data_IF_174767620887
#
_entry.id   IF_174767620887
#
_cell.length_a   1.000
_cell.length_b   1.000
_cell.length_c   1.000
_cell.angle_alpha   90.00
_cell.angle_beta   90.00
_cell.angle_gamma   90.00
#
_symmetry.space_group_name_H-M   'P 1'
#
loop_
_entity.id
_entity.type
_entity.pdbx_description
1 polymer ?
#
# COMPACT_ATOMS: atom_id res chain seq x y z
N UNK A 1 -15.61 6.09 24.64
CA UNK A 1 -15.97 5.41 23.30
C UNK A 1 -15.27 4.68 22.19
N UNK A 2 -15.00 3.90 21.56
CA UNK A 2 -14.66 3.20 20.52
C UNK A 2 -14.84 3.38 19.37
N UNK A 3 -14.12 2.94 17.97
CA UNK A 3 -14.24 3.03 17.06
C UNK A 3 -13.77 1.59 15.76
N UNK A 4 -14.81 1.38 15.49
CA UNK A 4 -14.40 0.14 14.68
C UNK A 4 -14.47 0.58 13.35
N UNK A 5 -13.31 -0.30 12.83
CA UNK A 5 -13.19 0.12 11.37
C UNK A 5 -13.83 -1.15 10.52
N UNK A 6 -14.50 -0.53 9.11
CA UNK A 6 -14.44 -1.89 8.22
C UNK A 6 -13.18 -2.18 7.57
N UNK A 7 -12.75 -3.62 7.57
CA UNK A 7 -11.47 -4.04 7.28
C UNK A 7 -11.68 -4.90 6.33
N UNK A 8 -10.50 -5.12 5.15
CA UNK A 8 -10.55 -5.84 4.55
C UNK A 8 -10.20 -7.06 4.81
N UNK A 9 -10.78 -8.24 4.40
CA UNK A 9 -10.74 -10.04 4.86
C UNK A 9 -9.38 -10.15 4.39
N UNK A 10 -8.87 -11.21 5.39
CA UNK A 10 -7.61 -11.52 5.32
C UNK A 10 -7.03 -12.48 3.97
N UNK A 11 -8.16 -12.84 3.85
CA UNK A 11 -8.35 -13.89 1.74
C UNK A 11 -8.48 -13.07 1.04
N UNK A 12 -9.36 -12.22 1.26
CA UNK A 12 -8.71 -10.83 -0.18
C UNK A 12 -7.59 -10.70 -0.74
N UNK A 13 -6.98 -9.97 1.13
CA UNK A 13 -5.70 -9.21 0.93
C UNK A 13 -4.63 -10.33 0.59
N UNK A 14 -4.79 -11.51 0.59
CA UNK A 14 -3.92 -12.42 0.10
C UNK A 14 -4.16 -12.63 -1.51
N UNK A 15 -5.58 -12.73 -1.95
CA UNK A 15 -6.17 -12.83 -3.41
C UNK A 15 -4.76 -11.44 -4.10
N UNK A 16 -5.14 -10.26 -3.58
CA UNK A 16 -4.54 -8.91 -3.59
C UNK A 16 -3.21 -9.19 -3.89
N UNK A 17 -2.23 -10.20 -3.31
CA UNK A 17 -1.03 -10.23 -3.37
C UNK A 17 -0.70 -11.42 -4.46
N UNK A 18 -1.54 -12.17 -4.40
CA UNK A 18 -1.04 -13.09 -5.25
C UNK A 18 -1.13 -12.72 -6.70
N UNK A 19 -2.42 -11.81 -7.28
CA UNK A 19 -2.59 -11.02 -8.50
C UNK A 19 -1.80 -9.98 -8.68
N UNK A 20 -1.58 -8.91 -7.76
CA UNK A 20 -0.62 -7.85 -7.97
C UNK A 20 0.69 -7.95 -7.60
N UNK A 21 1.25 -8.66 -6.93
CA UNK A 21 2.59 -8.32 -5.99
C UNK A 21 3.33 -9.87 -6.27
N UNK A 22 2.61 -11.21 -6.12
CA UNK A 22 3.63 -11.99 -6.63
C UNK A 22 3.61 -12.70 -8.49
N UNK A 23 2.43 -11.86 -8.84
CA UNK A 23 2.76 -12.03 -10.43
C UNK A 23 3.80 -11.56 -11.12
N UNK A 24 3.75 -11.58 -12.32
CA UNK A 24 5.40 -11.19 -12.92
C UNK A 24 5.27 -9.32 -13.41
N UNK A 25 6.58 -9.24 -12.70
CA UNK A 25 7.01 -7.84 -12.88
C UNK A 25 7.69 -7.73 -13.90
N UNK A 26 8.00 -6.27 -14.62
CA UNK A 26 7.14 -5.17 -14.75
C UNK A 26 5.47 -5.31 -15.07
N UNK A 27 4.91 -4.16 -14.87
CA UNK A 27 3.47 -4.67 -15.35
C UNK A 27 3.40 -2.96 -15.80
N UNK A 28 2.50 -3.41 -16.88
CA UNK A 28 1.89 -2.16 -18.32
C UNK A 28 0.57 -1.49 -17.13
N UNK A 29 0.07 -0.81 -17.89
CA UNK A 29 -0.97 -0.18 -17.17
C UNK A 29 -2.11 -0.62 -17.95
N UNK A 30 -2.48 -1.34 -18.88
CA UNK A 30 -3.29 -2.49 -19.47
C UNK A 30 -3.36 -3.72 -18.06
N UNK A 31 -2.03 -4.07 -18.07
CA UNK A 31 -2.31 -5.18 -16.85
C UNK A 31 -3.00 -4.76 -15.82
N UNK A 32 -2.55 -3.50 -15.12
CA UNK A 32 -3.35 -2.90 -13.79
C UNK A 32 -4.88 -2.71 -13.97
N UNK A 33 -4.95 -1.67 -15.23
CA UNK A 33 -6.70 -2.27 -15.82
C UNK A 33 -7.70 -3.15 -15.95
N UNK A 34 -6.85 -4.74 -16.07
CA UNK A 34 -7.10 -5.79 -16.09
C UNK A 34 -7.07 -6.43 -14.94
N UNK A 35 -6.32 -6.15 -14.09
CA UNK A 35 -6.53 -6.58 -12.39
C UNK A 35 -7.33 -5.69 -11.53
N UNK A 36 -8.01 -4.27 -11.89
CA UNK A 36 -8.93 -3.42 -11.52
C UNK A 36 -10.11 -4.15 -11.74
N UNK A 37 -10.17 -4.61 -13.16
CA UNK A 37 -11.43 -5.13 -13.68
C UNK A 37 -11.85 -6.90 -13.18
N UNK A 38 -10.53 -7.33 -12.75
CA UNK A 38 -10.56 -8.51 -12.28
C UNK A 38 -11.33 -8.60 -10.63
N UNK A 39 -11.01 -7.59 -10.06
CA UNK A 39 -11.14 -7.30 -8.51
C UNK A 39 -12.56 -6.67 -8.19
N UNK A 40 -13.38 -6.07 -9.64
CA UNK A 40 -14.96 -5.74 -9.99
C UNK A 40 -14.50 -4.22 -9.16
N UNK A 41 -13.57 -3.55 -9.07
CA UNK A 41 -12.90 -2.13 -8.97
C UNK A 41 -13.73 -1.01 -10.00
N UNK A 42 -14.48 -0.32 -9.26
CA UNK A 42 -15.31 0.63 -10.54
C UNK A 42 -14.13 1.93 -11.10
N UNK A 43 -13.70 2.42 -12.10
CA UNK A 43 -12.45 3.05 -12.25
C UNK A 43 -13.54 4.15 -12.36
N UNK A 44 -12.95 5.72 -11.85
CA UNK A 44 -13.68 7.25 -12.28
C UNK A 44 -13.73 7.48 -13.84
N UNK A 45 -14.65 8.23 -13.69
CA UNK A 45 -15.18 8.60 -15.24
C UNK A 45 -14.00 9.22 -16.32
N UNK A 46 -13.03 9.84 -15.42
CA UNK A 46 -11.79 10.59 -15.93
C UNK A 46 -10.79 10.43 -15.76
N UNK A 47 -9.87 9.38 -14.72
CA UNK A 47 -9.05 8.56 -14.83
C UNK A 47 -8.97 7.19 -14.42
N UNK A 48 -8.49 6.92 -15.27
CA UNK A 48 -8.94 5.14 -15.46
C UNK A 48 -7.98 4.48 -14.32
N UNK A 49 -6.89 4.99 -14.03
CA UNK A 49 -6.13 4.49 -12.73
C UNK A 49 -6.50 4.66 -11.73
N UNK A 50 -7.81 5.66 -11.41
CA UNK A 50 -8.40 5.29 -10.04
C UNK A 50 -9.59 5.40 -9.61
N UNK A 51 -9.80 4.14 -8.78
CA UNK A 51 -11.03 3.26 -8.90
C UNK A 51 -11.41 2.67 -7.15
N UNK A 52 -12.52 2.13 -7.07
CA UNK A 52 -13.11 1.79 -5.87
C UNK A 52 -12.16 0.47 -5.55
N UNK A 53 -12.42 0.71 -4.05
CA UNK A 53 -11.83 -0.70 -3.78
C UNK A 53 -13.24 -1.82 -2.73
N UNK A 54 -12.38 -2.83 -1.90
CA UNK A 54 -12.99 -3.11 -1.29
C UNK A 54 -14.26 -2.88 -0.06
N UNK A 55 -12.99 -1.85 0.82
CA UNK A 55 -13.68 -1.57 1.72
C UNK A 55 -14.14 -0.31 1.72
N UNK A 56 -14.00 0.83 0.81
CA UNK A 56 -15.29 1.95 0.33
C UNK A 56 -15.31 1.86 -1.01
N UNK A 57 -16.66 0.69 -1.29
CA UNK A 57 -16.63 0.61 -2.36
C UNK A 57 -17.92 1.55 -3.21
N UNK A 58 -17.97 2.89 -2.56
CA UNK A 58 -18.47 4.52 -3.10
C UNK A 58 -17.98 5.27 -3.08
N UNK A 59 -16.78 4.67 -2.81
CA UNK A 59 -15.98 5.84 -3.17
C UNK A 59 -14.38 5.81 -4.09
N UNK A 60 -13.84 6.95 -4.50
CA UNK A 60 -12.73 6.31 -5.19
C UNK A 60 -11.35 6.62 -4.57
N UNK A 61 -10.73 4.87 -3.97
CA UNK A 61 -10.10 4.85 -2.62
C UNK A 61 -8.82 4.23 -2.55
N UNK A 62 -8.51 3.50 -4.20
CA UNK A 62 -7.49 3.38 -4.96
C UNK A 62 -6.95 4.16 -6.24
N UNK A 63 -5.45 3.38 -6.26
CA UNK A 63 -5.10 4.13 -7.72
C UNK A 63 -3.65 3.59 -7.77
N UNK A 64 -3.32 3.33 -9.16
CA UNK A 64 -1.92 3.05 -9.68
C UNK A 64 -1.59 4.44 -10.44
N UNK A 65 0.08 4.32 -10.03
CA UNK A 65 0.84 5.52 -11.01
C UNK A 65 1.44 4.65 -12.22
N UNK A 66 1.23 5.53 -13.49
CA UNK A 66 2.43 4.68 -14.11
C UNK A 66 3.28 6.22 -15.34
N UNK A 67 4.56 5.62 -15.35
CA UNK A 67 5.57 6.49 -16.22
C UNK A 67 5.65 5.46 -17.45
N UNK A 68 5.39 6.32 -18.42
CA UNK A 68 5.52 5.50 -20.11
C UNK A 68 5.34 4.03 -20.42
N UNK A 69 3.49 4.04 -19.44
CA UNK A 69 2.64 2.73 -19.33
C UNK A 69 2.89 1.89 -18.82
N UNK A 70 4.52 2.15 -18.21
CA UNK A 70 4.59 0.94 -16.64
C UNK A 70 4.21 1.48 -15.61
N UNK A 71 3.78 0.25 -14.32
CA UNK A 71 3.41 0.85 -13.41
C UNK A 71 4.52 0.79 -12.40
N UNK A 72 4.38 2.18 -11.55
CA UNK A 72 5.49 2.57 -10.59
C UNK A 72 4.90 2.19 -9.38
N UNK A 73 3.56 2.19 -8.77
CA UNK A 73 3.21 1.98 -7.62
C UNK A 73 1.50 1.85 -7.70
N UNK A 74 0.84 0.88 -6.43
CA UNK A 74 -0.37 0.82 -6.82
C UNK A 74 -0.44 0.93 -5.26
N UNK A 75 -1.78 1.46 -5.00
CA UNK A 75 -2.16 1.84 -3.63
C UNK A 75 -3.72 1.54 -3.42
N UNK A 76 -4.03 0.74 -1.74
CA UNK A 76 -4.89 0.46 -1.92
C UNK A 76 -5.28 0.60 -0.53
N UNK A 77 -6.88 0.62 -0.04
CA UNK A 77 -7.05 0.90 1.65
C UNK A 77 -7.22 -0.26 2.06
N UNK A 78 -6.43 -0.75 3.11
CA UNK A 78 -7.08 -2.01 4.10
C UNK A 78 -8.19 -1.76 4.90
N UNK A 79 -8.34 -0.38 5.74
CA UNK A 79 -9.58 0.36 6.29
C UNK A 79 -10.52 1.00 5.59
N UNK A 80 -11.55 1.54 5.98
CA UNK A 80 -12.27 2.71 5.74
C UNK A 80 -11.19 3.67 6.51
N UNK A 81 -11.98 4.98 6.33
CA UNK A 81 -11.80 6.23 7.03
C UNK A 81 -12.36 6.54 7.98
N UNK A 82 -11.67 6.89 9.33
CA UNK A 82 -12.08 7.23 10.18
C UNK A 82 -12.36 8.58 10.38
N UNK A 83 -13.88 9.30 10.82
CA UNK A 83 -13.81 10.06 10.77
C UNK A 83 -13.49 11.48 11.96
N UNK A 84 -13.14 12.25 11.39
CA UNK A 84 -12.24 13.10 12.27
C UNK A 84 -12.60 13.39 14.02
N UNK A 85 -14.12 13.39 14.36
CA UNK A 85 -14.41 13.04 15.80
C UNK A 85 -13.97 12.00 16.42
N UNK A 86 -13.31 10.74 15.26
CA UNK A 86 -12.95 9.39 16.01
C UNK A 86 -11.61 9.13 16.48
N UNK A 87 -10.57 10.36 15.77
CA UNK A 87 -9.43 10.10 15.65
C UNK A 87 -8.82 10.08 17.34
N UNK A 88 -9.25 10.46 18.42
CA UNK A 88 -8.51 10.54 19.55
C UNK A 88 -8.74 9.22 20.64
N UNK A 89 -9.68 8.38 19.31
CA UNK A 89 -9.46 6.59 19.86
C UNK A 89 -9.49 5.60 18.53
N UNK A 90 -9.41 6.17 17.39
CA UNK A 90 -8.89 5.01 16.91
C UNK A 90 -7.52 4.73 16.10
N UNK A 91 -6.85 5.67 16.78
CA UNK A 91 -5.13 5.04 16.69
C UNK A 91 -4.69 3.75 16.96
N UNK A 92 -5.03 3.13 18.21
CA UNK A 92 -4.93 1.82 18.76
C UNK A 92 -5.65 0.72 18.04
N UNK A 93 -7.22 0.88 17.63
CA UNK A 93 -7.62 0.03 16.36
C UNK A 93 -7.24 0.02 15.29
N UNK A 94 -6.53 0.89 14.66
CA UNK A 94 -5.70 1.35 13.28
C UNK A 94 -4.40 0.14 13.75
N UNK A 95 -4.00 0.91 14.53
CA UNK A 95 -2.59 -0.53 15.23
C UNK A 95 -2.41 -1.82 15.02
N UNK A 96 -3.79 -2.32 15.81
CA UNK A 96 -4.03 -3.54 16.07
C UNK A 96 -4.14 -4.11 14.94
N UNK A 97 -4.57 -3.57 13.73
CA UNK A 97 -4.79 -3.77 12.24
C UNK A 97 -3.68 -4.28 11.22
N UNK A 98 -3.18 -3.38 11.55
CA UNK A 98 -1.38 -2.48 11.12
C UNK A 98 -0.65 -4.17 11.62
N UNK A 99 -0.64 -4.41 12.37
CA UNK A 99 0.19 -5.73 12.97
C UNK A 99 -0.15 -6.73 12.87
N UNK A 100 -1.84 -6.97 12.51
CA UNK A 100 -2.26 -8.02 12.02
C UNK A 100 -1.86 -8.19 10.56
N UNK A 101 -2.15 -7.47 9.63
CA UNK A 101 -1.54 -7.44 8.25
C UNK A 101 0.04 -7.69 8.14
N UNK A 102 0.64 -7.06 8.96
CA UNK A 102 2.24 -7.29 9.27
C UNK A 102 2.43 -8.79 9.49
N UNK A 103 1.95 -9.45 10.39
CA UNK A 103 1.76 -10.77 10.55
C UNK A 103 1.50 -11.89 9.03
N UNK A 104 0.57 -11.47 8.61
CA UNK A 104 0.64 -11.88 6.80
C UNK A 104 1.49 -11.62 6.12
N UNK A 105 2.10 -10.69 5.62
CA UNK A 105 3.24 -10.46 4.79
C UNK A 105 4.83 -10.78 5.24
N UNK A 106 4.77 -10.91 7.05
CA UNK A 106 5.91 -11.39 7.76
C UNK A 106 5.94 -12.86 6.88
N UNK A 107 4.64 -14.17 7.47
CA UNK A 107 4.63 -15.06 6.98
C UNK A 107 4.60 -15.04 6.00
N UNK A 108 4.55 -14.27 4.89
CA UNK A 108 4.68 -14.41 3.40
C UNK A 108 5.87 -13.92 2.75
N UNK A 109 6.69 -13.11 2.96
CA UNK A 109 7.60 -12.22 2.60
C UNK A 109 8.94 -12.48 3.24
N UNK A 110 8.54 -12.94 4.61
CA UNK A 110 9.92 -12.45 5.57
C UNK A 110 9.61 -11.44 6.34
N UNK A 111 10.73 -11.25 6.95
CA UNK A 111 10.71 -10.11 7.98
C UNK A 111 10.68 -8.57 7.76
N UNK A 112 10.20 -7.90 8.11
CA UNK A 112 10.47 -6.57 7.06
C UNK A 112 11.81 -5.87 7.53
N UNK A 113 12.00 -5.11 5.87
CA UNK A 113 13.65 -5.01 5.46
C UNK A 113 13.51 -3.46 6.63
N UNK A 114 12.34 -2.55 6.27
CA UNK A 114 12.02 -1.50 7.38
C UNK A 114 11.44 -1.28 8.23
N UNK A 115 11.12 -0.33 9.36
CA UNK A 115 10.02 -0.14 9.93
C UNK A 115 10.38 1.33 10.20
N UNK A 116 9.04 2.07 10.13
CA UNK A 116 9.35 3.56 10.67
C UNK A 116 8.03 3.63 11.64
N UNK A 117 8.35 4.08 12.67
CA UNK A 117 7.01 4.51 13.93
C UNK A 117 7.17 5.90 14.56
N UNK A 118 6.57 6.83 14.16
CA UNK A 118 5.74 8.10 14.60
C UNK A 118 5.02 7.83 15.41
N UNK A 119 4.52 8.88 16.65
CA UNK A 119 3.74 8.64 17.61
C UNK A 119 2.16 8.91 17.14
N UNK A 120 2.05 8.71 15.63
CA UNK A 120 0.76 8.94 14.73
C UNK A 120 0.68 8.52 13.44
N UNK A 121 1.85 8.17 13.18
CA UNK A 121 2.20 7.53 11.54
C UNK A 121 3.33 6.18 11.81
N UNK A 122 3.15 5.50 10.96
CA UNK A 122 3.56 3.99 11.54
C UNK A 122 3.65 3.24 10.05
N UNK A 123 4.75 2.11 9.93
CA UNK A 123 5.44 1.98 8.21
C UNK A 123 5.83 0.79 8.40
N UNK A 124 5.57 -0.50 7.44
CA UNK A 124 6.87 -1.27 7.66
C UNK A 124 6.43 -2.12 6.21
N UNK A 125 7.74 -1.49 5.58
CA UNK A 125 8.26 -2.27 4.31
C UNK A 125 8.56 -3.83 4.14
N UNK A 126 8.18 -4.56 3.11
CA UNK A 126 8.46 -5.58 2.65
C UNK A 126 8.86 -5.93 1.45
N UNK A 127 10.12 -6.89 1.23
CA UNK A 127 10.50 -7.07 -0.44
C UNK A 127 10.44 -8.60 -0.85
N UNK A 128 9.86 -8.62 -1.38
CA UNK A 128 9.75 -9.77 -2.27
C UNK A 128 10.50 -10.61 -2.96
N UNK A 129 10.71 -11.53 -3.00
CA UNK A 129 11.70 -12.27 -4.17
C UNK A 129 12.45 -11.40 -5.73
N UNK A 130 11.05 -11.15 -5.96
CA UNK A 130 10.91 -10.19 -7.12
C UNK A 130 11.88 -8.90 -6.94
N UNK A 131 11.70 -8.18 -6.04
CA UNK A 131 12.25 -6.35 -5.46
C UNK A 131 11.05 -5.83 -5.40
N UNK A 132 9.72 -6.46 -5.19
CA UNK A 132 8.83 -5.41 -5.00
C UNK A 132 8.33 -4.95 -3.62
N UNK A 133 8.46 -3.81 -3.45
CA UNK A 133 8.25 -3.76 -2.30
C UNK A 133 6.49 -3.37 -1.82
N UNK A 134 6.23 -4.20 -0.92
CA UNK A 134 4.29 -3.84 0.03
C UNK A 134 5.24 -3.32 1.34
N UNK A 135 4.31 -2.26 1.21
CA UNK A 135 4.22 -1.14 2.11
C UNK A 135 3.30 -1.13 3.16
N UNK A 136 3.08 -1.64 4.29
CA UNK A 136 1.59 -1.10 5.20
C UNK A 136 1.80 -0.10 6.10
N UNK A 137 0.68 0.82 6.33
CA UNK A 137 1.08 1.55 7.33
C UNK A 137 -0.36 2.64 7.29
N UNK A 138 -0.12 3.00 8.26
CA UNK A 138 -1.32 4.08 8.52
C UNK A 138 -0.84 5.25 9.17
N UNK A 139 -2.39 5.56 10.11
CA UNK A 139 -2.22 6.78 10.98
C UNK A 139 -3.39 6.57 11.64
N UNK A 140 -3.92 7.43 12.57
CA UNK A 140 -5.14 7.20 13.60
C UNK A 140 -6.45 7.15 12.45
N UNK A 141 -6.58 7.78 11.47
CA UNK A 141 -7.53 7.43 10.06
C UNK A 141 -7.09 6.54 9.29
N UNK A 142 -6.75 5.49 9.15
CA UNK A 142 -6.88 4.33 8.33
C UNK A 142 -5.25 3.61 8.43
N UNK A 143 -5.68 2.59 7.63
CA UNK A 143 -4.57 1.78 7.70
C UNK A 143 -4.91 1.48 5.86
N UNK A 144 -3.42 1.35 5.30
CA UNK A 144 -3.44 1.20 3.76
C UNK A 144 -1.97 0.37 3.03
N UNK A 145 -1.96 0.23 2.10
CA UNK A 145 -1.33 -0.82 1.64
C UNK A 145 -0.32 -0.16 0.24
N UNK A 146 0.77 -0.19 -0.16
CA UNK A 146 1.73 0.40 -1.07
C UNK A 146 2.10 -0.59 -1.80
N UNK A 147 1.82 -0.60 -2.88
CA UNK A 147 2.87 -1.92 -3.45
C UNK A 147 3.76 -0.90 -4.56
N UNK A 148 5.05 -1.04 -4.75
CA UNK A 148 6.26 -0.16 -5.67
C UNK A 148 7.14 -1.18 -6.00
N UNK A 149 6.94 -1.01 -7.65
CA UNK A 149 7.76 -1.70 -8.70
C UNK A 149 9.28 -2.08 -7.82
N UNK A 150 9.62 -3.19 -8.70
CA UNK A 150 11.09 -3.31 -8.04
C UNK A 150 12.16 -2.27 -8.74
N UNK A 151 11.64 -1.06 -9.57
CA UNK A 151 12.55 -0.04 -10.17
C UNK A 151 12.44 0.88 -9.10
N UNK A 152 11.24 1.21 -8.95
CA UNK A 152 11.09 1.97 -7.78
C UNK A 152 11.89 2.10 -6.49
N UNK A 153 11.44 0.65 -6.19
CA UNK A 153 12.38 0.19 -5.00
C UNK A 153 14.37 0.53 -5.42
N UNK A 154 14.57 0.51 -6.54
CA UNK A 154 15.85 0.72 -6.68
C UNK A 154 16.56 1.75 -6.58
N UNK A 155 15.33 2.60 -7.25
CA UNK A 155 15.39 4.09 -7.01
C UNK A 155 15.78 4.54 -5.95
N UNK A 156 14.79 4.57 -5.30
CA UNK A 156 14.56 4.71 -3.05
C UNK A 156 16.15 4.24 -2.55
N UNK A 157 16.46 3.37 -3.10
CA UNK A 157 17.74 2.32 -2.21
C UNK A 157 19.06 2.84 -2.87
N UNK A 158 19.18 3.64 -4.19
CA UNK A 158 20.25 4.23 -4.42
C UNK A 158 19.92 5.59 -4.29
N UNK A 159 18.48 6.49 -4.21
CA UNK A 159 18.90 7.85 -3.47
C UNK A 159 18.96 7.82 -1.94
N UNK A 160 19.01 6.60 -1.30
CA UNK A 160 19.20 6.83 0.14
C UNK A 160 20.96 6.61 0.24
N UNK A 161 21.44 5.52 -0.48
CA UNK A 161 22.88 5.45 -0.66
C UNK A 161 23.74 6.95 -1.13
N UNK A 162 23.24 7.26 -1.82
CA UNK A 162 23.75 8.52 -2.03
C UNK A 162 23.84 9.81 -1.15
N UNK A 163 22.34 9.80 -0.34
CA UNK A 163 22.66 11.21 0.51
C UNK A 163 23.45 10.34 2.06
N UNK A 164 23.18 9.12 2.32
CA UNK A 164 24.49 8.36 3.15
C UNK A 164 25.96 9.15 2.76
N UNK A 165 26.17 8.66 1.48
CA UNK A 165 27.75 9.72 0.79
C UNK A 165 27.69 10.70 0.95
N UNK A 166 26.72 12.04 0.74
CA UNK A 166 26.60 13.09 1.28
C UNK A 166 26.91 13.42 -0.39
N UNK A 167 26.69 12.83 -1.23
CA UNK A 167 26.76 13.45 -2.64
C UNK A 167 25.33 14.12 -3.13
N UNK A 168 23.91 13.87 -2.06
CA UNK A 168 23.22 14.69 -2.53
C UNK A 168 22.68 14.80 -0.95
N UNK A 169 21.86 16.23 -0.95
CA UNK A 169 21.22 16.33 0.21
C UNK A 169 19.49 15.80 0.69
N UNK A 170 19.31 15.94 1.76
CA UNK A 170 17.88 15.16 2.24
C UNK A 170 16.55 15.92 1.41
N UNK A 171 16.89 17.17 1.34
CA UNK A 171 16.30 18.14 0.82
C UNK A 171 15.90 18.71 -0.82
N UNK A 172 16.60 18.01 -1.50
CA UNK A 172 16.77 18.14 -2.59
C UNK A 172 15.97 17.10 -3.52
#
# INVERSE_FOLDING_TARGET
MSFEFTVLSDDRFVEILEAWVDSPWPKTAEDGYALRDHFGWRPSENKPNVFTSDVVPDELSASFTSRQGVIGSFDFPITDIAPEEAWGYSLEPAKVIYRHFCEILTRRYGKAKQRSSKKERYRSTFVTPQGVGVKVGGNDALVSCIVESPEEMFIASEYARLVAKGYISEDE
#
